data_IF_598468103189
#
_entry.id   IF_598468103189
#
_cell.length_a   1.000
_cell.length_b   1.000
_cell.length_c   1.000
_cell.angle_alpha   90.00
_cell.angle_beta   90.00
_cell.angle_gamma   90.00
#
_symmetry.space_group_name_H-M   'P 1'
#
loop_
_entity.id
_entity.type
_entity.pdbx_description
1 polymer ?
#
# COMPACT_ATOMS: atom_id res chain seq x y z
N UNK A 1 8.84 5.40 29.25
CA UNK A 1 10.10 5.26 29.84
C UNK A 1 10.66 4.60 28.13
N UNK A 2 11.43 5.07 27.92
CA UNK A 2 12.36 4.69 26.25
C UNK A 2 13.68 3.92 27.32
N UNK A 3 13.23 2.31 26.77
CA UNK A 3 14.49 1.60 27.53
C UNK A 3 16.18 1.52 26.75
N UNK A 4 15.94 2.93 26.15
CA UNK A 4 16.97 3.14 25.75
C UNK A 4 16.86 2.46 24.01
N UNK A 5 15.93 2.25 23.43
CA UNK A 5 15.37 1.72 22.07
C UNK A 5 15.01 2.60 21.38
N UNK A 6 15.42 2.45 19.98
CA UNK A 6 15.03 3.51 18.97
C UNK A 6 13.81 2.51 18.30
N UNK A 7 12.82 2.87 18.56
CA UNK A 7 10.99 2.08 17.84
C UNK A 7 10.48 3.05 16.59
N UNK A 8 10.72 1.93 16.15
CA UNK A 8 9.85 1.95 14.04
C UNK A 8 8.99 1.41 14.31
N UNK A 9 7.52 2.30 13.65
CA UNK A 9 6.34 1.49 13.54
C UNK A 9 6.75 1.27 11.81
N UNK A 10 6.35 0.19 11.63
CA UNK A 10 6.99 -0.08 10.00
C UNK A 10 5.05 -0.11 9.43
N UNK A 11 4.38 0.27 10.07
CA UNK A 11 3.35 0.28 9.32
C UNK A 11 1.56 0.94 9.53
N UNK A 12 2.13 2.25 8.56
CA UNK A 12 1.08 3.69 9.17
C UNK A 12 0.45 4.06 7.43
N UNK A 13 -0.51 4.77 8.02
CA UNK A 13 -1.16 5.36 6.88
C UNK A 13 -1.38 6.54 7.29
N UNK A 14 -0.58 7.57 7.05
CA UNK A 14 -0.74 9.23 7.31
C UNK A 14 -2.14 9.81 6.66
N UNK A 15 -3.21 9.37 6.77
CA UNK A 15 -3.98 9.65 6.02
C UNK A 15 -5.38 9.58 7.42
N UNK A 16 -5.88 11.00 7.03
CA UNK A 16 -7.50 10.85 7.24
C UNK A 16 -8.45 10.96 6.33
N UNK A 17 -9.89 10.76 6.23
CA UNK A 17 -10.80 11.14 5.28
C UNK A 17 -11.69 12.18 5.63
N UNK A 18 -11.69 13.43 5.16
CA UNK A 18 -12.55 14.06 5.67
C UNK A 18 -14.23 13.75 5.48
N UNK A 19 -15.19 13.54 5.73
CA UNK A 19 -16.59 13.43 5.62
C UNK A 19 -16.91 14.75 4.69
N UNK A 20 -16.78 14.82 3.95
CA UNK A 20 -17.34 16.02 3.17
C UNK A 20 -18.74 16.23 3.11
N UNK A 21 -19.15 17.09 2.17
CA UNK A 21 -20.97 17.01 1.39
C UNK A 21 -21.30 16.02 1.02
N UNK A 22 -20.13 15.38 0.25
CA UNK A 22 -20.55 14.15 -0.61
C UNK A 22 -20.72 12.92 0.48
N UNK A 23 -20.15 12.78 1.41
CA UNK A 23 -20.37 11.81 2.77
C UNK A 23 -21.69 12.15 3.27
N UNK A 24 -21.99 13.58 3.50
CA UNK A 24 -23.57 13.39 4.09
C UNK A 24 -24.53 13.04 2.89
N UNK A 25 -24.57 13.36 1.53
CA UNK A 25 -25.62 12.87 0.36
C UNK A 25 -25.12 11.05 0.34
N UNK A 26 -24.38 10.35 0.56
CA UNK A 26 -24.21 9.34 0.48
C UNK A 26 -25.23 8.27 1.54
N UNK A 27 -26.42 9.08 2.08
CA UNK A 27 -27.71 8.35 2.76
C UNK A 27 -27.21 6.60 3.05
N UNK A 28 -26.13 6.31 3.55
CA UNK A 28 -25.02 5.21 4.22
C UNK A 28 -26.66 4.39 5.23
N UNK A 29 -26.63 3.74 4.36
CA UNK A 29 -27.54 2.37 5.40
C UNK A 29 -26.57 1.97 6.23
N UNK A 30 -25.51 2.37 7.19
CA UNK A 30 -24.88 1.66 7.76
C UNK A 30 -25.09 0.10 8.97
N UNK A 31 -26.79 -0.32 8.75
CA UNK A 31 -27.40 -1.76 8.76
C UNK A 31 -27.21 -2.45 7.86
N UNK A 32 -27.20 -1.80 6.72
CA UNK A 32 -27.31 -2.45 5.24
C UNK A 32 -26.13 -2.82 4.15
N UNK A 33 -25.07 -1.98 4.45
CA UNK A 33 -23.65 -1.30 4.22
C UNK A 33 -23.39 -2.48 3.96
N UNK A 34 -22.90 -3.55 3.28
CA UNK A 34 -21.50 -4.01 2.63
C UNK A 34 -20.96 -3.34 2.81
N UNK A 35 -19.32 -4.36 3.29
CA UNK A 35 -17.91 -3.46 2.69
C UNK A 35 -17.59 -2.99 2.05
N UNK A 36 -18.24 -3.63 1.07
CA UNK A 36 -17.35 -3.23 -0.71
C UNK A 36 -18.20 -1.88 -0.96
N UNK A 37 -19.87 -1.50 0.30
CA UNK A 37 -19.95 -0.07 0.08
C UNK A 37 -19.37 0.95 0.58
N UNK A 38 -18.59 0.53 1.51
CA UNK A 38 -17.84 1.55 2.81
C UNK A 38 -16.90 1.76 1.75
N UNK A 39 -16.01 0.81 1.93
CA UNK A 39 -14.64 0.75 0.26
C UNK A 39 -15.14 2.04 -0.72
N UNK A 40 -16.09 1.90 -1.05
CA UNK A 40 -16.40 2.88 -2.20
C UNK A 40 -16.47 3.84 -2.01
N UNK A 41 -17.63 4.58 -0.71
CA UNK A 41 -17.61 5.45 -0.07
C UNK A 41 -16.52 6.08 0.44
N UNK A 42 -15.08 5.13 0.74
CA UNK A 42 -13.92 5.88 1.38
C UNK A 42 -13.22 6.35 0.21
N UNK A 43 -13.57 5.65 -1.55
CA UNK A 43 -12.61 6.22 -2.60
C UNK A 43 -13.20 7.59 -2.80
N UNK A 44 -14.81 7.95 -2.21
CA UNK A 44 -15.36 9.20 -2.97
C UNK A 44 -15.00 10.44 -1.97
N UNK A 45 -14.12 10.07 -0.99
CA UNK A 45 -13.54 11.00 -0.01
C UNK A 45 -12.38 11.34 -0.09
N UNK A 46 -12.42 12.88 0.03
CA UNK A 46 -10.78 13.18 -0.11
C UNK A 46 -9.94 13.11 1.31
N UNK A 47 -8.79 12.64 0.61
CA UNK A 47 -7.97 12.27 1.71
C UNK A 47 -7.16 13.69 2.51
N UNK A 48 -7.19 13.75 3.54
CA UNK A 48 -6.25 14.95 3.60
C UNK A 48 -5.12 14.42 4.90
N UNK A 49 -4.00 15.12 5.06
CA UNK A 49 -2.90 15.29 5.64
C UNK A 49 -2.91 14.99 7.34
N UNK A 50 -3.01 13.78 7.93
CA UNK A 50 -3.12 13.89 9.41
C UNK A 50 -1.54 13.58 10.19
N UNK A 51 -0.16 14.14 9.98
CA UNK A 51 0.97 14.02 9.87
C UNK A 51 0.60 14.96 11.31
N UNK A 52 0.45 15.45 11.61
CA UNK A 52 0.36 16.28 12.86
C UNK A 52 -0.35 15.58 14.33
N UNK A 53 -1.51 15.25 13.37
CA UNK A 53 -2.18 14.04 14.96
C UNK A 53 -0.85 12.51 15.21
N UNK A 54 -0.30 12.34 13.82
CA UNK A 54 0.55 11.54 13.92
C UNK A 54 1.68 11.82 14.92
N UNK A 55 2.12 12.68 14.33
CA UNK A 55 3.46 13.45 15.69
C UNK A 55 2.94 13.33 16.73
N UNK A 56 1.72 13.69 17.37
CA UNK A 56 1.46 13.87 18.33
C UNK A 56 1.72 11.93 19.45
N UNK A 57 0.73 11.44 18.39
CA UNK A 57 0.81 10.05 18.78
C UNK A 57 1.87 9.29 19.18
N UNK A 58 3.12 9.79 18.06
CA UNK A 58 4.47 9.69 18.43
C UNK A 58 4.58 9.82 19.50
N UNK A 59 5.29 10.74 19.88
CA UNK A 59 5.47 11.64 21.22
C UNK A 59 4.53 10.80 22.43
N UNK A 60 3.58 10.57 22.12
CA UNK A 60 2.63 9.92 23.38
C UNK A 60 3.49 8.71 23.68
N UNK A 61 3.42 7.51 22.58
CA UNK A 61 3.90 5.96 22.84
C UNK A 61 5.64 5.77 22.28
N UNK A 62 5.98 7.00 22.63
CA UNK A 62 8.02 7.30 22.38
C UNK A 62 8.01 6.13 20.87
N UNK A 63 7.39 6.61 19.92
CA UNK A 63 7.30 5.97 18.40
C UNK A 63 8.19 6.88 17.96
N UNK A 64 10.15 6.67 17.41
CA UNK A 64 10.93 7.24 17.02
C UNK A 64 10.58 7.62 15.73
N UNK A 65 10.32 6.46 14.80
CA UNK A 65 10.42 6.86 13.28
C UNK A 65 8.69 5.76 12.44
N UNK A 66 8.24 6.50 11.56
CA UNK A 66 7.32 5.67 10.49
C UNK A 66 7.26 5.62 9.94
N UNK A 67 6.90 4.12 9.27
CA UNK A 67 7.16 3.92 7.65
C UNK A 67 5.52 4.29 7.11
N UNK A 68 5.97 5.36 6.14
CA UNK A 68 4.52 5.30 5.48
C UNK A 68 4.41 4.52 4.14
N UNK A 69 2.56 4.08 4.23
CA UNK A 69 2.59 3.30 3.57
C UNK A 69 1.70 3.71 2.48
N UNK A 70 1.22 4.06 0.83
CA UNK A 70 0.45 4.71 0.14
C UNK A 70 -0.77 3.79 0.66
N UNK A 71 -1.92 3.98 0.52
CA UNK A 71 -3.33 3.73 0.49
C UNK A 71 -4.59 4.65 0.39
N UNK A 72 -5.41 4.41 -0.09
CA UNK A 72 -6.86 4.74 0.09
C UNK A 72 -6.61 6.08 -0.55
N UNK A 73 -5.97 6.65 -1.38
CA UNK A 73 -5.85 8.28 -1.99
C UNK A 73 -4.50 8.61 -1.20
N UNK A 74 -3.86 8.40 -0.44
CA UNK A 74 -2.33 8.79 0.04
C UNK A 74 -1.49 8.40 -1.15
N UNK A 75 -1.27 8.59 -2.45
CA UNK A 75 -0.19 8.85 -3.10
C UNK A 75 1.02 8.80 -2.63
N UNK A 76 1.84 8.18 -3.62
CA UNK A 76 3.37 8.17 -3.73
C UNK A 76 4.07 9.69 -3.16
N UNK A 77 2.92 10.70 -3.78
CA UNK A 77 3.52 12.12 -3.82
C UNK A 77 3.44 12.25 -2.36
N UNK A 78 1.68 12.39 -1.60
CA UNK A 78 1.85 12.71 -0.57
C UNK A 78 2.31 12.13 0.41
N UNK A 79 2.57 10.99 0.57
CA UNK A 79 3.06 10.37 1.19
C UNK A 79 4.94 11.27 1.53
N UNK A 80 5.52 11.51 0.18
CA UNK A 80 6.68 12.17 0.18
C UNK A 80 6.59 13.60 0.87
N UNK A 81 5.33 14.14 0.48
CA UNK A 81 5.22 15.61 1.10
C UNK A 81 5.30 15.73 2.68
N UNK A 82 5.19 14.44 3.32
CA UNK A 82 4.91 14.49 4.62
C UNK A 82 6.24 14.10 5.05
N UNK A 83 7.15 13.07 4.46
CA UNK A 83 8.74 13.45 4.68
C UNK A 83 9.40 14.32 4.66
N UNK A 84 9.13 15.07 3.25
CA UNK A 84 10.07 16.15 3.76
C UNK A 84 9.81 16.93 4.48
N UNK A 85 8.55 16.86 4.95
CA UNK A 85 8.23 18.14 6.09
C UNK A 85 8.78 17.22 7.51
N UNK A 86 8.68 16.05 7.92
CA UNK A 86 9.69 15.92 8.89
C UNK A 86 10.27 14.51 8.98
N UNK A 87 11.50 14.94 7.77
CA UNK A 87 12.11 13.46 7.52
C UNK A 87 13.13 12.88 8.67
N UNK A 88 13.19 13.64 9.93
CA UNK A 88 14.07 12.64 11.10
C UNK A 88 12.47 11.61 11.76
N UNK A 89 11.25 11.63 11.04
CA UNK A 89 10.22 11.23 11.75
C UNK A 89 9.86 9.95 10.84
N UNK A 90 9.38 10.45 9.46
CA UNK A 90 9.08 9.24 8.13
C UNK A 90 9.68 9.15 7.61
N UNK A 91 9.81 7.88 7.08
CA UNK A 91 10.03 7.21 5.88
C UNK A 91 9.19 6.70 5.08
N UNK A 92 9.19 6.90 3.83
CA UNK A 92 8.00 6.10 2.81
C UNK A 92 8.45 4.72 1.79
N UNK A 93 7.55 3.86 1.79
CA UNK A 93 7.92 3.41 0.51
C UNK A 93 6.65 3.74 -0.29
N UNK A 94 6.78 3.12 -1.68
CA UNK A 94 6.66 2.89 -2.69
C UNK A 94 5.38 2.05 -3.42
N UNK A 95 4.25 2.43 -4.45
CA UNK A 95 3.98 1.43 -4.81
C UNK A 95 3.41 1.84 -6.51
N UNK A 96 3.35 0.60 -7.34
CA UNK A 96 2.69 0.82 -8.80
C UNK A 96 1.78 1.55 -8.76
N UNK A 97 1.04 2.96 -8.21
CA UNK A 97 -0.08 3.24 -8.15
C UNK A 97 -0.48 3.90 -9.43
N UNK A 98 0.09 4.70 -10.67
CA UNK A 98 0.02 5.48 -11.20
C UNK A 98 -0.36 4.41 -12.79
N UNK A 99 0.73 3.18 -12.67
CA UNK A 99 -0.08 1.84 -13.74
C UNK A 99 -1.23 1.13 -13.36
N UNK A 100 -1.64 1.19 -12.05
CA UNK A 100 -3.28 0.47 -11.63
C UNK A 100 -4.17 1.54 -12.06
N UNK A 101 -3.89 2.76 -11.86
CA UNK A 101 -4.24 3.81 -12.33
C UNK A 101 -4.86 4.02 -13.64
N UNK A 102 -3.69 4.12 -14.95
CA UNK A 102 -3.94 3.66 -16.11
C UNK A 102 -4.71 2.79 -16.61
N UNK A 103 -4.29 1.24 -16.29
CA UNK A 103 -4.97 0.08 -16.23
C UNK A 103 -6.46 -0.27 -15.95
N UNK A 104 -6.66 0.57 -14.69
CA UNK A 104 -8.28 0.77 -14.56
C UNK A 104 -9.11 1.90 -15.39
N UNK A 105 -8.41 2.84 -15.72
CA UNK A 105 -9.06 3.57 -17.14
C UNK A 105 -9.19 3.04 -18.33
N UNK A 106 -8.77 1.84 -18.33
CA UNK A 106 -8.38 1.30 -19.98
C UNK A 106 -7.49 2.43 -20.83
N UNK A 107 -6.59 2.91 -20.16
CA UNK A 107 -5.50 3.89 -20.47
C UNK A 107 -4.20 2.79 -21.40
N UNK A 108 -3.89 1.77 -20.58
CA UNK A 108 -2.55 1.12 -21.00
C UNK A 108 -3.39 -0.62 -20.63
N UNK A 109 -2.90 -1.32 -20.85
CA UNK A 109 -2.81 -2.92 -20.26
C UNK A 109 -2.08 -3.09 -19.28
N UNK A 110 -2.84 -3.40 -18.18
CA UNK A 110 -1.57 -4.10 -17.22
C UNK A 110 -1.21 -5.23 -16.90
N UNK A 111 0.51 -5.23 -16.48
CA UNK A 111 1.51 -6.35 -16.65
C UNK A 111 2.58 -5.80 -15.50
N UNK A 112 3.09 -7.17 -14.91
CA UNK A 112 3.93 -6.92 -13.58
C UNK A 112 5.34 -6.40 -14.37
N UNK A 113 5.47 -6.21 -16.04
CA UNK A 113 6.68 -5.55 -16.02
C UNK A 113 6.50 -3.95 -15.98
N UNK A 114 5.51 -3.69 -16.31
CA UNK A 114 4.29 -2.16 -16.43
C UNK A 114 4.86 -1.57 -14.99
N UNK A 115 4.35 -2.32 -14.44
CA UNK A 115 5.00 -2.07 -12.63
C UNK A 115 5.60 -2.18 -12.08
N UNK A 116 6.95 -3.18 -12.44
CA UNK A 116 8.30 -2.71 -12.01
C UNK A 116 9.02 -1.80 -12.30
N UNK A 117 8.47 -1.48 -13.87
CA UNK A 117 9.40 -0.07 -14.52
C UNK A 117 8.66 0.78 -13.67
N UNK A 118 7.61 1.33 -12.96
CA UNK A 118 7.10 2.81 -12.11
C UNK A 118 8.12 2.31 -11.00
N UNK A 119 8.40 1.07 -10.46
CA UNK A 119 8.33 1.08 -9.15
C UNK A 119 9.80 1.30 -9.19
N UNK A 120 10.97 1.06 -10.78
CA UNK A 120 11.87 1.27 -10.74
C UNK A 120 12.49 2.89 -10.92
N UNK A 121 12.17 3.19 -11.57
CA UNK A 121 11.49 4.73 -11.59
C UNK A 121 11.83 5.26 -10.32
N UNK A 122 10.23 5.32 -9.38
CA UNK A 122 10.11 5.43 -8.43
C UNK A 122 11.32 5.49 -7.20
N UNK A 123 11.94 3.99 -7.05
CA UNK A 123 13.17 3.80 -6.01
C UNK A 123 14.27 4.60 -6.84
N UNK A 124 14.72 4.98 -7.83
CA UNK A 124 15.92 5.58 -7.94
C UNK A 124 15.64 6.64 -7.80
N UNK A 125 14.88 7.40 -7.57
CA UNK A 125 15.05 8.55 -7.12
C UNK A 125 15.46 8.97 -5.74
N UNK A 126 15.42 7.85 -5.31
CA UNK A 126 16.21 7.50 -4.16
C UNK A 126 15.25 7.95 -2.85
N UNK A 127 14.11 8.40 -2.85
CA UNK A 127 13.08 9.19 -2.30
C UNK A 127 12.64 8.12 -1.09
N UNK A 128 12.70 6.94 -1.59
CA UNK A 128 11.59 5.97 -0.90
C UNK A 128 12.51 4.74 -0.57
N UNK A 129 12.22 4.20 0.88
CA UNK A 129 13.27 2.94 1.83
C UNK A 129 12.87 1.93 0.90
N UNK A 130 11.68 1.54 0.02
CA UNK A 130 10.96 0.53 -0.07
C UNK A 130 9.59 0.12 -1.20
N UNK A 131 9.34 -1.01 -1.45
CA UNK A 131 8.14 -0.70 -2.18
C UNK A 131 6.48 -1.37 -1.15
N UNK A 132 6.12 -1.47 -1.39
CA UNK A 132 4.17 -2.11 -0.55
C UNK A 132 3.57 -1.33 -0.53
N UNK A 133 2.40 -1.56 0.88
CA UNK A 133 1.65 -2.79 1.13
C UNK A 133 1.65 -3.60 0.14
N UNK A 134 0.60 -2.92 -1.10
CA UNK A 134 -0.13 -3.92 -1.73
C UNK A 134 0.95 -4.33 -2.81
N UNK A 135 1.32 -5.62 -3.39
CA UNK A 135 2.08 -5.86 -4.49
C UNK A 135 1.11 -5.71 -5.18
N UNK A 136 2.02 -5.07 -6.68
CA UNK A 136 0.94 -4.76 -7.65
C UNK A 136 -0.25 -6.07 -8.33
N UNK A 137 -1.17 -5.75 -8.68
CA UNK A 137 -2.01 -6.41 -9.09
C UNK A 137 -2.90 -6.33 -10.31
N UNK A 138 -3.10 -6.91 -11.48
CA UNK A 138 -4.22 -6.64 -12.36
C UNK A 138 -5.82 -6.33 -11.69
N UNK A 139 -6.05 -5.59 -11.69
CA UNK A 139 -7.28 -5.15 -11.29
C UNK A 139 -8.45 -5.49 -12.42
N UNK A 140 -8.14 -5.45 -13.66
CA UNK A 140 -9.46 -5.63 -14.42
C UNK A 140 -9.62 -7.02 -14.95
N UNK A 141 -9.10 -7.77 -14.88
CA UNK A 141 -8.98 -9.44 -14.65
C UNK A 141 -9.71 -9.76 -13.18
N UNK A 142 -11.16 -10.54 -13.29
CA UNK A 142 -11.75 -10.73 -11.90
C UNK A 142 -11.64 -12.33 -11.76
N UNK A 143 -10.52 -13.23 -12.54
CA UNK A 143 -10.28 -14.60 -12.42
C UNK A 143 -9.34 -14.68 -11.08
N UNK A 144 -9.50 -15.03 -10.06
CA UNK A 144 -8.78 -15.80 -9.07
C UNK A 144 -7.64 -16.39 -9.73
N UNK A 145 -6.13 -15.91 -9.43
CA UNK A 145 -5.09 -16.05 -9.56
C UNK A 145 -4.69 -17.25 -8.50
N UNK A 146 -3.89 -18.63 -9.39
CA UNK A 146 -2.79 -19.18 -8.47
C UNK A 146 -1.87 -19.18 -7.75
N UNK A 147 -2.00 -19.36 -6.92
CA UNK A 147 -0.83 -18.54 -5.87
C UNK A 147 0.66 -18.64 -6.68
N UNK A 148 0.92 -19.71 -8.06
CA UNK A 148 2.37 -19.31 -8.71
C UNK A 148 1.70 -18.64 -9.70
N UNK A 149 0.71 -18.03 -10.58
CA UNK A 149 0.43 -17.13 -11.21
C UNK A 149 0.49 -15.78 -10.07
N UNK A 150 0.29 -15.60 -9.29
CA UNK A 150 0.12 -14.20 -8.41
C UNK A 150 2.03 -14.24 -7.99
N UNK A 151 2.30 -15.28 -8.14
CA UNK A 151 4.16 -14.84 -7.70
C UNK A 151 4.52 -14.52 -8.87
N UNK A 152 4.36 -14.72 -10.38
CA UNK A 152 5.15 -14.78 -11.26
C UNK A 152 4.36 -13.07 -11.61
N UNK A 153 3.40 -12.37 -11.25
CA UNK A 153 3.46 -11.09 -11.13
C UNK A 153 4.10 -10.46 -10.23
N UNK A 154 4.41 -10.70 -9.08
CA UNK A 154 4.90 -10.08 -8.16
C UNK A 154 7.12 -10.31 -8.46
N UNK A 155 7.27 -11.16 -8.93
CA UNK A 155 9.00 -11.75 -8.89
C UNK A 155 9.41 -10.62 -10.01
N UNK A 156 8.96 -9.45 -10.92
CA UNK A 156 9.54 -8.59 -11.82
C UNK A 156 9.68 -7.10 -10.58
N UNK A 157 8.79 -6.96 -9.34
CA UNK A 157 8.97 -6.13 -8.57
C UNK A 157 9.60 -6.65 -7.16
N UNK A 158 10.07 -7.68 -7.27
CA UNK A 158 10.82 -8.00 -6.14
C UNK A 158 12.83 -7.72 -6.88
N UNK A 159 12.77 -8.32 -8.40
CA UNK A 159 13.73 -8.11 -8.72
C UNK A 159 14.20 -6.49 -8.87
N UNK A 160 13.36 -5.31 -9.22
CA UNK A 160 13.47 -4.51 -8.76
C UNK A 160 13.79 -3.96 -7.02
N UNK A 161 13.11 -4.25 -6.30
CA UNK A 161 13.61 -4.24 -4.85
C UNK A 161 14.94 -4.89 -4.61
N UNK A 162 15.34 -6.03 -5.16
CA UNK A 162 16.83 -6.46 -5.02
C UNK A 162 18.01 -5.61 -5.57
N UNK A 163 17.53 -5.08 -7.20
CA UNK A 163 18.52 -3.94 -7.76
C UNK A 163 18.50 -3.02 -7.24
N UNK A 164 17.90 -2.15 -6.08
CA UNK A 164 17.73 -0.91 -5.90
C UNK A 164 18.10 -1.52 -4.36
N UNK A 165 18.22 -2.77 -3.74
CA UNK A 165 18.82 -3.18 -2.26
C UNK A 165 17.45 -2.42 -1.06
N UNK A 166 16.12 -2.60 -1.60
CA UNK A 166 15.35 -2.03 -0.76
C UNK A 166 14.55 -2.90 0.22
N UNK A 167 13.54 -2.96 1.03
CA UNK A 167 12.84 -3.66 1.44
C UNK A 167 11.43 -3.73 0.58
N UNK A 168 10.95 -4.73 0.73
CA UNK A 168 9.68 -5.52 -0.28
C UNK A 168 8.42 -5.77 0.99
N UNK A 169 7.65 -4.85 1.59
CA UNK A 169 6.39 -5.40 2.15
C UNK A 169 5.25 -5.93 1.48
N UNK A 170 5.05 -6.96 1.57
CA UNK A 170 3.92 -8.04 1.21
C UNK A 170 2.38 -8.12 2.23
N UNK A 171 1.69 -7.28 1.60
CA UNK A 171 0.20 -8.07 2.65
C UNK A 171 -0.38 -8.93 2.34
N UNK A 172 -0.02 -10.13 3.44
CA UNK A 172 -1.09 -11.18 3.05
C UNK A 172 -2.41 -11.17 3.85
N UNK A 173 -3.28 -11.86 3.56
CA UNK A 173 -4.13 -11.97 3.34
C UNK A 173 -5.80 -11.05 2.49
N UNK A 174 -6.83 -11.16 2.79
CA UNK A 174 -8.13 -10.21 2.61
C UNK A 174 -8.03 -8.80 3.01
N UNK A 175 -7.58 -8.11 2.24
CA UNK A 175 -8.01 -6.43 2.35
C UNK A 175 -9.52 -6.00 2.20
N UNK A 176 -10.42 -6.28 3.73
CA UNK A 176 -11.64 -6.55 3.50
C UNK A 176 -11.98 -5.42 3.01
N UNK A 177 -13.36 -5.74 2.27
CA UNK A 177 -13.64 -5.13 1.06
C UNK A 177 -13.25 -4.97 -0.84
N UNK A 178 -12.32 -5.88 -0.88
CA UNK A 178 -12.04 -6.22 -1.84
C UNK A 178 -12.84 -7.91 -2.34
N UNK A 179 -14.13 -8.01 -3.38
CA UNK A 179 -14.39 -9.39 -3.33
C UNK A 179 -13.12 -10.34 -3.32
N UNK A 180 -13.41 -11.29 -2.31
CA UNK A 180 -12.62 -12.68 -2.63
C UNK A 180 -12.48 -13.44 -3.68
N UNK A 181 -12.87 -12.97 -4.68
CA UNK A 181 -12.68 -13.64 -5.80
C UNK A 181 -12.25 -12.67 -6.66
N UNK A 182 -11.34 -12.00 -6.79
CA UNK A 182 -10.89 -11.07 -7.46
C UNK A 182 -8.97 -11.42 -7.90
N UNK A 183 -8.64 -11.67 -6.88
CA UNK A 183 -6.62 -11.51 -6.86
C UNK A 183 -6.27 -13.07 -6.09
N UNK A 184 -7.03 -13.42 -4.88
CA UNK A 184 -6.88 -14.10 -4.19
C UNK A 184 -7.19 -15.95 -3.75
N UNK A 185 -6.29 -16.54 -3.83
CA UNK A 185 -6.83 -18.04 -3.54
C UNK A 185 -6.67 -18.02 -2.38
N UNK A 186 -7.65 -19.09 -1.62
CA UNK A 186 -8.27 -19.20 -0.29
C UNK A 186 -7.16 -19.30 0.74
N UNK A 187 -6.14 -20.16 0.64
CA UNK A 187 -4.90 -20.12 1.22
C UNK A 187 -3.84 -18.71 1.30
N UNK A 188 -4.05 -17.74 0.62
CA UNK A 188 -3.32 -16.73 0.47
C UNK A 188 -3.82 -15.98 2.08
N UNK A 189 -4.78 -15.86 2.67
CA UNK A 189 -4.74 -15.57 4.06
C UNK A 189 -3.28 -15.92 5.24
N UNK A 190 -2.80 -17.56 4.38
CA UNK A 190 -1.40 -17.94 5.77
C UNK A 190 -0.33 -17.37 4.66
N UNK A 191 0.05 -16.56 5.78
CA UNK A 191 1.88 -16.17 4.81
C UNK A 191 2.82 -16.99 4.65
N UNK A 192 2.58 -18.21 5.00
CA UNK A 192 3.16 -18.99 4.49
C UNK A 192 3.83 -19.14 2.87
N UNK A 193 3.15 -19.07 2.29
CA UNK A 193 3.44 -18.84 0.72
C UNK A 193 3.78 -17.81 0.46
N UNK A 194 4.10 -16.43 1.32
CA UNK A 194 5.69 -16.11 1.16
C UNK A 194 6.77 -16.41 1.47
N UNK A 195 7.10 -17.65 1.91
CA UNK A 195 8.43 -18.65 2.24
C UNK A 195 8.96 -19.05 1.18
N UNK A 196 8.44 -19.21 0.28
CA UNK A 196 9.22 -19.35 -0.95
C UNK A 196 9.62 -18.78 -1.77
N UNK A 197 9.25 -17.29 -1.83
CA UNK A 197 9.32 -15.48 -2.45
C UNK A 197 10.61 -15.02 -1.48
N UNK A 198 10.61 -15.59 -0.33
CA UNK A 198 11.54 -15.37 0.93
C UNK A 198 12.86 -15.78 0.45
N UNK A 199 12.87 -16.99 0.00
CA UNK A 199 13.96 -18.05 -0.57
C UNK A 199 14.55 -17.61 -1.47
N UNK A 200 13.45 -16.98 -2.70
CA UNK A 200 14.12 -16.62 -3.65
C UNK A 200 14.97 -15.46 -3.61
N UNK A 201 14.51 -14.40 -2.43
CA UNK A 201 15.11 -13.09 -2.66
C UNK A 201 15.20 -12.89 -0.66
N UNK A 202 16.78 -13.61 -0.60
CA UNK A 202 16.79 -13.62 0.81
C UNK A 202 17.88 -11.97 1.54
N UNK A 203 18.15 -11.48 0.51
CA UNK A 203 19.25 -9.96 0.60
C UNK A 203 17.71 -8.92 0.45
#
# INVERSE_FOLDING_TARGET
MKLGRFIVDTHVHAQRFAAGPEFAKAKLDTKKARYNDLARVMRGLTPYDNSARLLYDMDCYDVDMCVLLPAFGMTNALNLEVVERHPDKFVAVCTAMETQRKSRNGEIEWTPEAAAAEIDELLSTGKFVGLGEGMPADHTNKRTLSQTARMDQIRPVMDVARKHKSVARIHTGVVMGYSLTHHFWPESLNPIWTTDLAAEYPD
#
